data_IF_167321840462
#
_entry.id   IF_167321840462
#
_cell.length_a   1.000
_cell.length_b   1.000
_cell.length_c   1.000
_cell.angle_alpha   90.00
_cell.angle_beta   90.00
_cell.angle_gamma   90.00
#
_symmetry.space_group_name_H-M   'P 1'
#
loop_
_entity.id
_entity.type
_entity.pdbx_description
1 polymer ?
#
# COMPACT_ATOMS: atom_id res chain seq x y z
N UNK A 1 -2.23 20.79 -2.70
CA UNK A 1 -1.08 20.01 -3.49
C UNK A 1 -1.79 18.51 -3.66
N UNK A 2 -2.07 17.33 -2.66
CA UNK A 2 -2.66 16.26 -2.85
C UNK A 2 -4.21 15.80 -3.95
N UNK A 3 -5.21 17.16 -3.23
CA UNK A 3 -6.37 17.36 -3.66
C UNK A 3 -6.75 17.71 -5.01
N UNK A 4 -5.99 18.68 -5.42
CA UNK A 4 -5.60 19.28 -6.66
C UNK A 4 -4.76 17.82 -8.00
N UNK A 5 -3.79 16.96 -7.33
CA UNK A 5 -3.50 16.26 -8.12
C UNK A 5 -4.44 14.83 -7.71
N UNK A 6 -5.45 14.56 -7.03
CA UNK A 6 -6.07 13.51 -7.26
C UNK A 6 -7.73 13.92 -8.03
N UNK A 7 -7.69 15.44 -8.06
CA UNK A 7 -8.83 15.88 -8.76
C UNK A 7 -8.52 15.72 -10.40
N UNK A 8 -7.24 16.01 -10.43
CA UNK A 8 -6.70 16.26 -12.17
C UNK A 8 -6.88 14.93 -12.69
N UNK A 9 -6.15 13.98 -11.77
CA UNK A 9 -6.03 12.38 -12.00
C UNK A 9 -7.21 11.79 -12.40
N UNK A 10 -8.53 12.36 -11.48
CA UNK A 10 -9.91 11.97 -11.73
C UNK A 10 -10.58 12.37 -13.07
N UNK A 11 -10.35 13.67 -13.58
CA UNK A 11 -10.58 14.60 -14.78
C UNK A 11 -10.00 13.57 -15.79
N UNK A 12 -9.12 13.44 -15.40
CA UNK A 12 -8.00 12.62 -16.85
C UNK A 12 -8.61 11.21 -16.98
N UNK A 13 -9.41 10.65 -15.83
CA UNK A 13 -9.87 9.20 -16.13
C UNK A 13 -11.11 9.53 -16.62
N UNK A 14 -11.98 10.34 -16.69
CA UNK A 14 -13.37 10.11 -16.82
C UNK A 14 -13.73 10.54 -18.08
N UNK A 15 -12.71 10.66 -19.39
CA UNK A 15 -13.16 10.47 -20.54
C UNK A 15 -12.75 8.97 -20.71
N UNK A 16 -11.76 8.71 -20.12
CA UNK A 16 -11.82 6.82 -20.55
C UNK A 16 -13.00 6.06 -19.34
N UNK A 17 -13.84 6.71 -18.52
CA UNK A 17 -14.75 5.74 -17.79
C UNK A 17 -16.28 5.99 -19.05
N UNK A 18 -16.22 7.28 -19.31
CA UNK A 18 -17.36 7.21 -20.61
C UNK A 18 -17.15 6.31 -21.42
N UNK A 19 -16.20 5.42 -21.98
CA UNK A 19 -15.62 4.83 -23.41
C UNK A 19 -15.99 3.54 -23.08
N UNK A 20 -15.12 2.88 -22.32
CA UNK A 20 -15.06 1.46 -22.15
C UNK A 20 -15.38 0.46 -20.92
N UNK A 21 -16.83 0.90 -20.11
CA UNK A 21 -17.24 0.42 -19.21
C UNK A 21 -16.01 -0.83 -18.21
N UNK A 22 -15.55 -0.12 -17.53
CA UNK A 22 -14.07 -0.78 -16.65
C UNK A 22 -14.94 -1.11 -15.49
N UNK A 23 -14.79 -2.52 -15.39
CA UNK A 23 -15.06 -2.86 -14.07
C UNK A 23 -14.07 -2.88 -12.65
N UNK A 24 -12.91 -2.22 -13.11
CA UNK A 24 -11.75 -1.78 -12.26
C UNK A 24 -12.27 -0.51 -11.34
N UNK A 25 -13.25 -0.34 -11.76
CA UNK A 25 -14.07 1.60 -10.89
C UNK A 25 -14.83 1.05 -10.40
N UNK A 26 -15.86 -0.42 -10.88
CA UNK A 26 -16.63 -0.99 -10.11
C UNK A 26 -16.46 -1.05 -8.80
N UNK A 27 -15.55 -1.74 -7.96
CA UNK A 27 -15.10 -1.91 -6.67
C UNK A 27 -15.17 -0.38 -6.09
N UNK A 28 -14.63 0.60 -6.61
CA UNK A 28 -14.37 2.04 -6.01
C UNK A 28 -15.78 3.10 -6.23
N UNK A 29 -16.57 2.60 -7.03
CA UNK A 29 -17.86 3.25 -7.27
C UNK A 29 -18.99 2.51 -5.94
N UNK A 30 -18.53 1.33 -6.09
CA UNK A 30 -19.18 0.67 -4.83
C UNK A 30 -18.95 0.35 -3.23
N UNK A 31 -17.55 1.16 -3.23
CA UNK A 31 -17.29 1.34 -2.02
C UNK A 31 -17.86 3.03 -1.66
N UNK A 32 -17.77 3.83 -2.78
CA UNK A 32 -18.82 5.15 -2.41
C UNK A 32 -20.09 4.96 -2.32
N UNK A 33 -20.96 4.02 -3.47
CA UNK A 33 -22.22 3.65 -3.16
C UNK A 33 -22.58 2.39 -1.37
N UNK A 34 -21.53 3.17 -0.51
CA UNK A 34 -21.68 2.35 1.18
C UNK A 34 -21.67 0.79 1.09
N UNK A 35 -21.59 0.29 0.04
CA UNK A 35 -21.49 -1.22 0.03
C UNK A 35 -19.87 -1.97 0.40
N UNK A 36 -19.76 -1.43 1.43
CA UNK A 36 -18.42 -1.84 2.16
C UNK A 36 -18.38 -3.19 2.86
N UNK A 37 -19.93 -3.69 2.91
CA UNK A 37 -20.10 -5.46 3.28
C UNK A 37 -19.83 -6.21 2.26
N UNK A 38 -19.64 -5.64 0.57
CA UNK A 38 -19.98 -6.30 -0.52
C UNK A 38 -18.44 -7.45 0.26
N UNK A 39 -18.60 -8.83 0.33
CA UNK A 39 -17.79 -9.53 0.00
C UNK A 39 -16.77 -9.86 -0.88
N UNK A 40 -16.76 -9.33 -1.79
CA UNK A 40 -15.59 -9.13 -2.60
C UNK A 40 -14.66 -7.92 -2.05
N UNK A 41 -15.41 -6.78 -1.66
CA UNK A 41 -14.09 -6.02 -1.18
C UNK A 41 -13.50 -6.47 -0.11
N UNK A 42 -14.47 -7.18 0.90
CA UNK A 42 -13.79 -8.25 2.11
C UNK A 42 -12.78 -8.31 1.60
N UNK A 43 -12.69 -9.46 0.45
CA UNK A 43 -11.63 -10.63 0.48
C UNK A 43 -10.58 -9.43 -0.33
N UNK A 44 -10.56 -8.52 -0.79
CA UNK A 44 -9.67 -8.15 -1.53
C UNK A 44 -8.60 -7.06 -0.80
N UNK A 45 -9.36 -6.41 0.84
CA UNK A 45 -8.94 -5.99 1.66
C UNK A 45 -7.80 -7.10 2.41
N UNK A 46 -8.63 -8.52 2.81
CA UNK A 46 -7.65 -9.33 3.34
C UNK A 46 -6.59 -9.66 2.49
N UNK A 47 -6.65 -9.79 1.07
CA UNK A 47 -5.36 -10.00 0.49
C UNK A 47 -4.43 -8.86 0.26
N UNK A 48 -4.88 -7.25 0.58
CA UNK A 48 -4.04 -6.58 0.63
C UNK A 48 -3.41 -6.73 2.19
N UNK A 49 -4.09 -6.58 2.91
CA UNK A 49 -3.64 -6.78 4.35
C UNK A 49 -2.81 -7.76 4.67
N UNK A 50 -2.84 -9.24 4.54
CA UNK A 50 -1.86 -10.26 3.69
C UNK A 50 -0.77 -10.01 3.66
N UNK A 51 -0.76 -9.60 1.84
CA UNK A 51 0.39 -9.79 1.59
C UNK A 51 1.39 -8.53 1.95
N UNK A 52 0.64 -6.87 2.46
CA UNK A 52 1.42 -6.27 2.88
C UNK A 52 1.99 -6.06 4.26
N UNK A 53 1.29 -7.44 4.96
CA UNK A 53 1.80 -7.66 6.01
C UNK A 53 3.32 -8.75 6.39
N UNK A 54 3.41 -9.48 5.06
CA UNK A 54 4.68 -10.52 4.89
C UNK A 54 5.37 -9.47 4.10
N UNK A 55 4.97 -8.62 3.23
CA UNK A 55 6.12 -7.43 2.58
C UNK A 55 6.94 -6.82 3.62
N UNK A 56 6.04 -6.24 4.20
CA UNK A 56 6.68 -5.19 5.76
C UNK A 56 7.39 -6.33 6.82
N UNK A 57 6.76 -7.67 6.82
CA UNK A 57 8.13 -8.60 7.95
C UNK A 57 8.97 -8.82 7.25
N UNK A 58 9.06 -9.06 5.96
CA UNK A 58 10.22 -9.76 5.12
C UNK A 58 11.51 -7.75 4.95
N UNK A 59 10.70 -6.87 4.92
CA UNK A 59 11.53 -5.66 4.64
C UNK A 59 12.13 -5.43 6.55
N UNK A 60 11.67 -5.29 7.42
CA UNK A 60 11.62 -5.37 9.04
C UNK A 60 12.47 -6.28 9.06
N UNK A 61 12.61 -7.69 8.71
CA UNK A 61 13.65 -8.48 8.47
C UNK A 61 14.46 -8.25 7.98
N UNK A 62 14.96 -7.66 6.95
CA UNK A 62 15.80 -7.71 5.69
C UNK A 62 16.97 -6.44 6.79
N UNK A 63 16.04 -5.25 7.53
CA UNK A 63 16.92 -4.28 8.45
C UNK A 63 18.02 -5.54 9.36
N UNK A 64 17.82 -6.26 10.19
CA UNK A 64 17.85 -6.87 11.01
C UNK A 64 19.40 -7.23 10.34
N UNK A 65 19.14 -8.04 9.19
CA UNK A 65 20.59 -8.86 8.37
C UNK A 65 21.31 -7.83 8.05
N UNK A 66 21.00 -6.40 7.89
CA UNK A 66 22.21 -5.46 7.48
C UNK A 66 23.27 -5.45 7.94
N UNK A 67 23.53 -5.57 9.49
CA UNK A 67 24.86 -5.73 10.98
C UNK A 67 25.18 -6.96 10.66
N UNK A 68 24.77 -8.26 10.56
CA UNK A 68 25.66 -9.82 9.73
C UNK A 68 26.50 -9.37 8.85
N UNK A 69 25.40 -8.86 7.39
CA UNK A 69 25.99 -8.60 6.30
C UNK A 69 27.39 -7.52 6.09
N UNK A 70 27.83 -7.33 7.33
CA UNK A 70 28.82 -5.85 7.38
C UNK A 70 28.71 -4.79 6.75
N UNK A 71 27.22 -4.23 6.81
CA UNK A 71 26.46 -3.09 6.86
C UNK A 71 26.64 -2.46 8.16
N UNK A 72 27.26 -1.00 8.12
CA UNK A 72 26.79 -0.58 9.68
C UNK A 72 25.72 -0.55 10.05
N UNK A 73 24.64 -0.93 11.53
CA UNK A 73 23.71 -0.87 11.68
C UNK A 73 22.98 0.17 11.05
N UNK A 74 21.79 0.25 10.85
CA UNK A 74 21.39 1.54 10.16
C UNK A 74 20.66 2.12 11.39
N UNK A 75 20.48 3.42 10.86
CA UNK A 75 20.49 4.26 11.71
C UNK A 75 19.31 3.90 13.14
N UNK A 76 19.53 3.84 14.67
CA UNK A 76 18.68 3.39 15.51
C UNK A 76 16.92 4.45 14.97
N UNK A 77 15.74 3.18 14.99
CA UNK A 77 14.41 4.07 15.02
C UNK A 77 14.52 5.19 15.63
N UNK A 78 15.00 6.12 15.73
CA UNK A 78 15.42 6.57 17.26
C UNK A 78 15.70 7.96 17.19
N UNK A 79 16.01 8.90 15.96
CA UNK A 79 16.02 10.24 15.87
C UNK A 79 14.80 10.79 15.17
N UNK A 80 13.84 9.82 14.30
CA UNK A 80 12.61 10.46 13.18
C UNK A 80 10.82 10.08 14.23
N UNK A 81 11.46 8.91 15.36
CA UNK A 81 11.06 8.37 16.14
C UNK A 81 10.68 9.52 17.43
N UNK A 82 11.95 10.29 17.89
CA UNK A 82 11.51 11.05 19.16
C UNK A 82 10.07 11.67 19.13
N UNK A 83 9.85 11.61 17.77
CA UNK A 83 8.19 12.31 18.04
C UNK A 83 7.21 11.30 18.27
N UNK A 84 7.26 10.08 18.09
CA UNK A 84 6.06 9.31 18.94
C UNK A 84 6.69 8.89 20.06
N UNK A 85 7.35 9.02 20.90
CA UNK A 85 8.28 9.59 22.36
C UNK A 85 7.25 10.35 23.23
N UNK A 86 6.40 11.11 22.74
CA UNK A 86 5.58 12.32 23.10
C UNK A 86 4.43 12.19 23.64
N UNK A 87 4.44 10.61 24.05
CA UNK A 87 3.18 9.81 24.46
C UNK A 87 1.70 9.61 23.57
N UNK A 88 1.03 9.16 24.16
CA UNK A 88 -0.39 8.00 23.36
C UNK A 88 -1.12 9.40 22.81
N UNK A 89 -0.82 10.66 22.91
CA UNK A 89 -1.71 11.80 22.41
C UNK A 89 -0.79 12.24 20.80
N UNK A 90 0.41 12.17 21.02
CA UNK A 90 0.99 12.69 20.17
C UNK A 90 1.09 11.07 19.18
N UNK A 91 1.65 9.86 19.51
CA UNK A 91 1.04 8.99 18.77
C UNK A 91 -0.26 8.63 17.81
N UNK A 92 -1.31 9.07 18.64
CA UNK A 92 -2.53 9.23 17.87
C UNK A 92 -2.44 10.40 16.93
N UNK A 93 -2.19 11.44 17.21
CA UNK A 93 -2.38 12.62 16.32
C UNK A 93 -1.32 12.30 14.98
N UNK A 94 -0.19 11.89 15.09
CA UNK A 94 0.80 11.89 14.37
C UNK A 94 0.34 10.34 13.37
N UNK A 95 0.23 9.28 13.65
CA UNK A 95 -1.03 8.33 13.32
C UNK A 95 -1.94 8.79 12.65
N UNK A 96 -3.08 9.74 12.75
CA UNK A 96 -3.99 10.49 12.22
C UNK A 96 -3.50 11.18 11.04
N UNK A 97 -2.41 11.99 11.37
CA UNK A 97 -2.28 12.70 10.37
C UNK A 97 -1.43 12.27 8.54
N UNK A 98 -0.21 11.24 9.54
CA UNK A 98 0.55 10.79 8.69
C UNK A 98 0.16 9.62 7.73
N UNK A 99 -1.08 8.80 8.69
CA UNK A 99 -1.86 7.98 8.08
C UNK A 99 -2.92 8.02 6.88
N UNK A 100 -3.53 9.81 7.24
CA UNK A 100 -4.15 9.99 5.88
C UNK A 100 -3.56 10.91 5.13
N UNK A 101 -2.42 11.63 5.43
CA UNK A 101 -1.48 11.19 4.31
C UNK A 101 -1.04 10.28 3.36
N UNK A 102 -0.92 9.23 3.35
CA UNK A 102 -0.48 7.71 3.45
C UNK A 102 -1.59 6.72 2.50
N UNK A 103 -2.59 7.24 2.90
CA UNK A 103 -3.82 6.56 2.12
C UNK A 103 -3.79 7.58 1.07
N UNK A 104 -4.18 9.13 0.95
CA UNK A 104 -3.72 9.77 -0.24
C UNK A 104 -2.98 9.32 -1.19
N UNK A 105 -1.74 9.07 -0.77
CA UNK A 105 -0.67 8.51 -1.05
C UNK A 105 -1.25 7.24 -2.42
N UNK A 106 -1.20 6.29 -1.59
CA UNK A 106 -1.76 5.33 -1.89
C UNK A 106 -2.70 5.36 -2.92
N UNK A 107 -3.40 5.98 -2.81
CA UNK A 107 -4.37 5.99 -3.76
C UNK A 107 -4.31 6.98 -4.83
N UNK A 108 -3.30 8.13 -4.57
CA UNK A 108 -3.03 8.98 -6.14
C UNK A 108 -1.91 7.71 -6.68
N UNK A 109 -1.21 7.39 -5.95
CA UNK A 109 -0.16 6.35 -6.84
C UNK A 109 -0.64 5.37 -7.48
N UNK A 110 -1.91 4.64 -7.20
CA UNK A 110 -2.53 3.77 -7.59
C UNK A 110 -3.61 4.27 -8.89
N UNK A 111 -4.06 5.02 -9.12
CA UNK A 111 -4.73 6.15 -9.96
C UNK A 111 -3.74 6.58 -10.84
N UNK A 112 -2.86 7.07 -10.40
CA UNK A 112 -1.55 7.96 -11.54
C UNK A 112 -1.65 5.83 -12.13
N UNK A 113 -0.89 4.95 -11.79
CA UNK A 113 -0.65 3.76 -12.70
C UNK A 113 -1.52 3.45 -13.37
N UNK A 114 -3.25 3.71 -13.05
CA UNK A 114 -3.69 3.36 -14.54
C UNK A 114 -3.88 4.42 -14.99
N UNK A 115 -4.11 5.69 -14.86
CA UNK A 115 -3.90 6.71 -16.18
C UNK A 115 -3.13 6.62 -16.85
N UNK A 116 -1.48 5.74 -16.68
CA UNK A 116 -0.28 6.08 -16.99
C UNK A 116 -0.57 4.39 -18.09
N UNK A 117 -1.06 3.32 -17.44
CA UNK A 117 -1.47 2.26 -18.13
C UNK A 117 -2.67 2.43 -19.48
N UNK A 118 -3.67 3.52 -19.10
CA UNK A 118 -4.67 3.84 -20.38
C UNK A 118 -3.94 4.32 -21.06
N UNK A 119 -3.32 5.60 -20.75
CA UNK A 119 -2.64 6.41 -21.96
C UNK A 119 -2.02 5.51 -22.49
N UNK A 120 -1.27 5.01 -22.26
CA UNK A 120 0.02 4.15 -23.07
C UNK A 120 -0.68 3.31 -23.48
N UNK A 121 -2.06 2.46 -23.29
CA UNK A 121 -2.81 1.52 -23.97
C UNK A 121 -3.67 1.73 -25.43
N UNK A 122 -3.69 3.55 -24.82
CA UNK A 122 -4.71 3.97 -25.81
C UNK A 122 -3.55 4.60 -26.93
N UNK A 123 -2.47 5.07 -26.76
CA UNK A 123 -1.45 5.49 -27.52
C UNK A 123 -1.00 4.21 -28.54
N UNK A 124 -0.51 3.82 -27.69
CA UNK A 124 -0.08 2.16 -28.53
C UNK A 124 -1.07 1.38 -29.04
N UNK A 125 -2.68 1.58 -29.11
CA UNK A 125 -3.59 1.24 -29.77
C UNK A 125 -4.00 2.17 -31.39
N UNK A 126 -3.53 2.71 -31.29
CA UNK A 126 -3.64 3.58 -32.53
C UNK A 126 -2.04 3.11 -34.11
N UNK A 127 -0.86 2.39 -32.91
CA UNK A 127 -0.04 1.31 -33.89
C UNK A 127 -0.08 0.11 -34.23
N UNK A 128 -0.35 -0.73 -32.38
CA UNK A 128 -0.59 -1.95 -32.42
C UNK A 128 -2.03 -2.60 -32.09
N UNK A 129 -2.16 -3.61 -32.60
CA UNK A 129 -3.32 -4.73 -32.13
C UNK A 129 -3.83 -4.36 -30.58
N UNK A 130 -5.67 -4.30 -30.23
CA UNK A 130 -5.70 -3.76 -29.05
C UNK A 130 -5.20 -4.84 -28.19
N UNK A 131 -4.89 -6.13 -28.60
CA UNK A 131 -4.29 -6.97 -26.92
C UNK A 131 -3.10 -6.68 -27.01
N UNK A 132 -2.25 -6.33 -28.33
CA UNK A 132 -0.75 -6.35 -27.86
C UNK A 132 -0.72 -5.39 -27.38
N UNK A 133 -1.07 -3.88 -27.56
CA UNK A 133 -0.91 -2.42 -26.86
C UNK A 133 -1.22 -2.65 -25.66
N UNK A 134 -2.19 -3.14 -25.08
CA UNK A 134 -2.67 -3.39 -24.17
C UNK A 134 -1.53 -4.02 -22.62
N UNK A 135 -1.14 -5.08 -23.14
CA UNK A 135 0.24 -5.83 -23.11
C UNK A 135 1.73 -5.13 -22.71
N UNK A 136 1.43 -3.80 -23.50
CA UNK A 136 3.05 -3.49 -23.40
C UNK A 136 2.88 -2.38 -22.86
N UNK A 137 1.78 -1.87 -22.70
CA UNK A 137 1.10 -0.71 -22.00
C UNK A 137 1.05 -0.93 -20.74
N UNK A 138 0.73 -2.13 -20.19
CA UNK A 138 1.13 -2.77 -18.70
C UNK A 138 2.39 -3.10 -18.34
N UNK A 139 3.41 -3.54 -19.03
CA UNK A 139 4.53 -3.59 -18.73
C UNK A 139 5.38 -2.27 -18.74
N UNK A 140 5.34 -1.03 -19.36
CA UNK A 140 6.05 0.03 -19.81
C UNK A 140 5.38 1.03 -18.13
N UNK A 141 4.21 1.03 -18.22
CA UNK A 141 3.42 1.42 -16.93
C UNK A 141 4.38 1.00 -15.57
N UNK A 142 4.19 -0.41 -15.26
CA UNK A 142 5.26 -1.07 -15.07
C UNK A 142 6.43 -0.30 -14.57
N UNK A 143 7.33 -0.24 -15.66
CA UNK A 143 8.61 -0.22 -15.42
C UNK A 143 8.54 1.58 -15.08
N UNK A 144 7.71 1.88 -15.52
CA UNK A 144 7.54 3.62 -15.14
C UNK A 144 7.28 3.86 -13.69
N UNK A 145 6.36 2.99 -13.26
CA UNK A 145 6.16 2.77 -11.94
C UNK A 145 7.08 2.29 -10.90
N UNK A 146 8.21 1.12 -11.38
CA UNK A 146 9.53 0.70 -10.64
C UNK A 146 10.65 2.17 -10.52
N UNK A 147 10.86 2.60 -11.77
CA UNK A 147 11.44 3.82 -11.47
C UNK A 147 11.31 5.06 -10.88
N UNK A 148 9.84 5.30 -10.96
CA UNK A 148 10.09 6.43 -10.17
C UNK A 148 9.70 6.23 -8.46
N UNK A 149 9.37 5.19 -8.10
CA UNK A 149 9.66 4.36 -6.88
C UNK A 149 10.99 4.15 -6.62
N UNK A 150 11.60 3.45 -7.00
CA UNK A 150 12.87 3.58 -6.46
C UNK A 150 13.87 4.50 -6.57
N UNK A 151 13.44 5.42 -7.69
CA UNK A 151 14.07 6.72 -7.97
C UNK A 151 13.79 7.74 -6.95
N UNK A 152 12.10 7.63 -6.25
CA UNK A 152 12.04 8.54 -5.16
C UNK A 152 12.37 9.04 -3.71
N UNK A 153 13.20 7.38 -3.61
CA UNK A 153 14.18 7.38 -2.58
C UNK A 153 15.47 8.42 -2.35
N UNK A 154 15.58 8.33 -1.04
CA UNK A 154 16.87 8.76 -0.50
C UNK A 154 18.12 8.07 -0.79
N UNK A 155 19.01 8.80 -1.43
CA UNK A 155 20.28 8.22 -1.67
C UNK A 155 20.70 7.18 -0.96
N UNK A 156 20.82 6.50 -1.31
CA UNK A 156 21.76 4.90 -0.36
C UNK A 156 23.02 5.78 0.54
N UNK A 157 22.86 5.91 2.16
CA UNK A 157 23.70 6.68 2.84
C UNK A 157 24.90 5.44 2.22
N UNK A 158 26.21 6.19 2.18
CA UNK A 158 27.27 5.61 1.64
C UNK A 158 27.91 4.59 2.61
N UNK A 159 26.98 3.57 3.88
CA UNK A 159 27.08 2.68 4.16
C UNK A 159 26.36 1.61 4.41
N UNK A 160 25.11 1.71 3.87
CA UNK A 160 24.03 0.67 3.46
C UNK A 160 24.42 -0.40 2.57
N UNK A 161 24.19 -1.72 2.29
CA UNK A 161 24.01 -2.60 1.01
C UNK A 161 23.35 -2.22 0.06
N UNK A 162 23.97 -1.66 -1.08
CA UNK A 162 23.00 -1.32 -2.36
C UNK A 162 22.14 -2.61 -2.57
N UNK A 163 22.93 -3.39 -3.11
CA UNK A 163 22.02 -4.64 -3.09
C UNK A 163 20.94 -4.84 -2.18
N UNK A 164 20.79 -4.73 -0.64
CA UNK A 164 19.66 -5.20 0.01
C UNK A 164 18.55 -4.61 0.17
N UNK A 165 19.19 -2.71 -0.09
CA UNK A 165 18.05 -1.74 -0.24
C UNK A 165 17.17 -1.63 -1.51
N UNK A 166 17.97 -2.32 -2.84
CA UNK A 166 17.20 -2.83 -4.40
C UNK A 166 16.30 -3.56 -3.94
N UNK A 167 16.78 -4.95 -3.76
CA UNK A 167 16.11 -6.27 -3.48
C UNK A 167 14.73 -6.06 -2.31
N UNK A 168 14.89 -5.11 -1.53
CA UNK A 168 14.02 -5.01 -1.02
C UNK A 168 12.78 -4.59 -1.31
N UNK A 169 12.72 -3.53 -1.81
CA UNK A 169 12.45 -2.33 -3.21
C UNK A 169 12.29 -3.07 -4.28
N UNK A 170 12.42 -3.95 -4.57
CA UNK A 170 12.20 -4.72 -5.65
C UNK A 170 10.37 -6.09 -5.38
N UNK A 171 11.06 -6.25 -4.24
CA UNK A 171 10.26 -7.19 -3.15
C UNK A 171 8.67 -6.50 -3.09
N UNK A 172 8.74 -5.04 -2.79
CA UNK A 172 7.98 -4.46 -2.30
C UNK A 172 7.10 -4.13 -3.83
N UNK A 173 7.32 -3.23 -4.50
CA UNK A 173 6.95 -2.88 -6.06
C UNK A 173 6.62 -4.23 -6.79
N UNK A 174 7.14 -5.48 -6.50
CA UNK A 174 6.51 -6.19 -6.83
C UNK A 174 5.73 -6.71 -6.18
N UNK A 175 5.39 -6.77 -4.85
CA UNK A 175 4.09 -7.41 -4.38
C UNK A 175 3.05 -6.49 -4.41
N UNK A 176 2.92 -5.19 -4.45
CA UNK A 176 2.31 -3.63 -5.35
C UNK A 176 1.76 -4.40 -6.43
N UNK A 177 2.68 -4.61 -7.35
CA UNK A 177 1.91 -4.96 -9.00
C UNK A 177 1.49 -5.75 -9.06
N UNK A 178 1.69 -7.06 -8.36
CA UNK A 178 0.94 -8.53 -8.03
C UNK A 178 -0.38 -8.35 -7.14
N UNK A 179 -0.61 -7.16 -6.25
CA UNK A 179 -2.08 -6.66 -5.83
C UNK A 179 -2.64 -5.90 -6.85
N UNK A 180 -2.02 -5.05 -7.05
CA UNK A 180 -2.73 -4.14 -8.13
C UNK A 180 -3.70 -4.69 -9.50
N UNK A 181 -2.54 -5.42 -10.48
CA UNK A 181 -3.11 -6.51 -11.77
C UNK A 181 -3.62 -7.67 -11.16
N UNK A 182 -3.64 -8.03 -10.22
CA UNK A 182 -4.71 -9.52 -10.18
C UNK A 182 -5.55 -9.12 -9.28
N UNK A 183 -5.58 -8.58 -8.05
CA UNK A 183 -7.15 -8.11 -7.45
C UNK A 183 -7.07 -6.80 -7.38
N UNK A 184 -6.42 -5.91 -7.93
CA UNK A 184 -7.28 -4.75 -8.40
C UNK A 184 -6.98 -3.48 -7.44
N UNK A 185 -7.77 -2.31 -7.39
CA UNK A 185 -7.20 -1.22 -6.81
C UNK A 185 -7.37 -1.11 -5.22
N UNK A 186 -8.08 -1.53 -4.68
CA UNK A 186 -8.13 -1.50 -2.87
C UNK A 186 -7.11 -2.24 -2.81
N UNK A 187 -7.26 -3.68 -3.51
CA UNK A 187 -6.22 -4.49 -2.83
C UNK A 187 -4.47 -3.95 -2.71
N UNK A 188 -4.28 -3.36 -3.94
CA UNK A 188 -2.78 -2.26 -3.94
C UNK A 188 -2.85 -1.46 -3.01
N UNK A 189 -4.10 -0.44 -3.09
CA UNK A 189 -4.29 0.76 -1.91
C UNK A 189 -3.89 0.13 -0.35
N UNK A 190 -4.63 -1.01 -0.16
CA UNK A 190 -4.30 -1.47 1.09
C UNK A 190 -2.99 -1.85 1.60
N UNK A 191 -2.36 -2.05 0.65
CA UNK A 191 -1.27 -3.27 0.82
C UNK A 191 -0.32 -1.80 1.00
N UNK A 192 -0.19 -1.05 0.52
CA UNK A 192 0.57 -0.05 0.88
C UNK A 192 0.57 0.68 1.84
N UNK A 193 -1.27 1.12 2.67
CA UNK A 193 -1.29 1.50 3.78
C UNK A 193 -1.04 0.49 4.45
N UNK A 194 -1.09 -0.59 4.80
CA UNK A 194 -0.32 -1.97 5.53
C UNK A 194 1.30 -2.29 5.74
N UNK A 195 1.73 -1.92 4.59
CA UNK A 195 3.00 -2.11 4.24
C UNK A 195 3.78 -0.52 5.31
N UNK A 196 3.29 0.53 5.00
CA UNK A 196 4.07 1.47 5.71
C UNK A 196 3.53 1.83 6.49
N UNK A 197 2.19 1.16 7.38
CA UNK A 197 2.00 0.97 8.65
C UNK A 197 2.89 0.68 9.45
N UNK A 198 3.09 -0.58 8.97
CA UNK A 198 4.55 -1.70 10.00
C UNK A 198 6.06 -0.78 9.84
N UNK A 199 6.21 -0.84 8.49
CA UNK A 199 7.58 -0.40 8.26
C UNK A 199 8.12 0.70 8.63
N UNK A 200 6.88 1.74 9.09
CA UNK A 200 7.01 2.25 9.61
C UNK A 200 7.05 2.92 11.63
N UNK A 201 6.33 1.66 12.24
CA UNK A 201 6.10 1.60 13.20
C UNK A 201 7.27 1.09 13.83
N UNK A 202 8.15 1.27 15.10
CA UNK A 202 9.08 0.70 15.85
C UNK A 202 8.17 -0.63 16.43
N UNK A 203 8.41 -1.62 16.38
CA UNK A 203 8.30 -2.88 16.90
C UNK A 203 9.07 -2.86 18.16
N UNK A 204 8.52 -3.17 19.41
CA UNK A 204 8.86 -3.61 20.85
C UNK A 204 8.26 -5.16 21.23
N UNK A 205 9.22 -5.91 21.78
CA UNK A 205 8.67 -6.86 22.99
C UNK A 205 8.52 -6.77 23.90
N UNK A 206 8.79 -5.61 24.97
CA UNK A 206 8.77 -5.15 25.73
C UNK A 206 7.19 -4.42 25.97
N UNK A 207 6.03 -5.25 25.86
CA UNK A 207 4.70 -4.62 25.81
C UNK A 207 4.14 -3.69 26.70
N UNK A 208 4.66 -4.05 27.93
CA UNK A 208 4.43 -3.68 29.05
C UNK A 208 5.12 -2.38 29.64
N UNK A 209 5.69 -1.88 28.96
CA UNK A 209 6.79 -0.11 28.82
C UNK A 209 5.98 0.77 28.51
N UNK A 210 6.35 1.74 28.88
CA UNK A 210 5.46 3.26 28.17
C UNK A 210 6.07 2.98 26.68
N UNK A 211 6.63 2.57 26.12
CA UNK A 211 7.61 3.42 24.78
C UNK A 211 6.66 1.94 23.84
N UNK A 212 5.62 1.36 24.42
CA UNK A 212 5.21 0.23 23.66
C UNK A 212 3.84 1.15 22.33
N UNK A 213 3.53 1.60 22.82
CA UNK A 213 2.15 2.98 22.65
C UNK A 213 2.66 2.44 21.11
N UNK A 214 3.20 2.80 20.71
CA UNK A 214 2.67 2.93 18.84
C UNK A 214 3.30 1.27 18.76
N UNK A 215 3.37 0.58 18.73
CA UNK A 215 3.55 -1.07 18.85
C UNK A 215 1.78 -1.60 18.54
N UNK A 216 1.31 -1.58 19.92
CA UNK A 216 -0.02 -1.66 20.39
C UNK A 216 -1.21 -0.92 19.35
N UNK A 217 -0.81 0.24 18.89
CA UNK A 217 -1.35 0.76 18.10
C UNK A 217 -1.79 0.35 16.83
N UNK A 218 -0.50 0.33 16.20
CA UNK A 218 0.02 -0.43 14.55
C UNK A 218 -0.60 -1.89 15.07
N UNK A 219 -0.95 -3.18 15.78
CA UNK A 219 -1.01 -4.31 15.65
C UNK A 219 -2.87 -3.45 15.94
N UNK A 220 -3.40 -3.05 16.38
CA UNK A 220 -4.87 -2.79 17.03
C UNK A 220 -5.44 -2.78 15.56
N UNK A 221 -4.72 -1.33 14.98
CA UNK A 221 -5.11 -1.24 13.22
C UNK A 221 -4.92 -2.37 12.36
N UNK A 222 -4.16 -2.69 12.61
CA UNK A 222 -3.90 -4.29 11.68
C UNK A 222 -5.01 -5.39 11.92
N UNK A 223 -4.89 -5.97 13.18
CA UNK A 223 -5.57 -7.19 14.20
C UNK A 223 -6.78 -6.59 13.38
N UNK A 224 -7.05 -5.49 14.04
CA UNK A 224 -8.78 -4.91 13.97
C UNK A 224 -9.34 -4.71 12.60
N UNK A 225 -8.59 -4.69 11.36
CA UNK A 225 -9.04 -4.69 10.10
C UNK A 225 -8.90 -6.04 9.58
N UNK A 226 -8.05 -6.65 9.73
CA UNK A 226 -8.20 -8.34 9.55
C UNK A 226 -9.61 -9.06 9.95
N UNK A 227 -9.63 -8.62 11.62
CA UNK A 227 -10.85 -9.62 11.96
C UNK A 227 -11.95 -9.09 11.28
N UNK A 228 -12.16 -7.94 10.85
CA UNK A 228 -13.07 -6.69 10.51
C UNK A 228 -13.46 -7.70 9.11
N UNK A 229 -12.48 -7.65 8.26
CA UNK A 229 -12.41 -8.19 6.91
C UNK A 229 -13.04 -9.68 6.78
N UNK A 230 -12.45 -9.93 7.33
CA UNK A 230 -12.80 -11.64 7.57
C UNK A 230 -14.25 -11.83 8.39
N UNK A 231 -14.66 -11.12 8.79
CA UNK A 231 -16.46 -11.44 9.40
C UNK A 231 -17.09 -10.70 8.39
N UNK A 232 -16.54 -10.30 7.33
CA UNK A 232 -17.35 -9.63 6.20
C UNK A 232 -17.19 -10.24 5.24
N UNK A 233 -15.59 -10.61 4.62
CA UNK A 233 -15.33 -11.92 4.07
C UNK A 233 -16.29 -13.34 3.81
N UNK A 234 -16.63 -13.95 5.79
CA UNK A 234 -17.62 -15.19 5.59
C UNK A 234 -18.78 -14.70 5.81
N UNK A 235 -19.41 -13.63 5.04
CA UNK A 235 -21.19 -13.49 5.21
C UNK A 235 -21.35 -12.62 6.49
N UNK A 236 -20.83 -11.88 7.24
CA UNK A 236 -21.24 -10.78 8.04
C UNK A 236 -21.93 -11.03 9.00
N UNK A 237 -22.82 -9.89 9.55
CA UNK A 237 -23.56 -10.66 11.26
C UNK A 237 -24.34 -11.73 11.24
N UNK A 238 -24.56 -12.48 10.27
CA UNK A 238 -25.29 -14.18 10.40
C UNK A 238 -24.21 -15.08 10.61
N UNK A 239 -22.70 -15.18 10.43
CA UNK A 239 -21.88 -16.21 11.20
C UNK A 239 -21.84 -15.77 12.63
N UNK A 240 -21.58 -14.50 12.95
CA UNK A 240 -20.99 -14.07 14.50
C UNK A 240 -22.65 -14.20 15.51
N UNK A 241 -23.41 -14.70 14.89
CA UNK A 241 -24.52 -14.61 15.46
C UNK A 241 -24.60 -16.72 15.40
N UNK A 242 -24.14 -17.59 14.89
CA UNK A 242 -24.04 -18.56 15.12
C UNK A 242 -22.90 -19.22 15.71
N UNK A 243 -21.96 -18.26 16.32
CA UNK A 243 -20.60 -18.44 17.17
C UNK A 243 -20.67 -18.00 18.71
N UNK A 244 -21.66 -17.04 19.02
CA UNK A 244 -22.34 -17.42 20.22
C UNK A 244 -23.89 -17.96 20.49
#
# INVERSE_FOLDING_TARGET
FYAGAIWAMYMALEPFMRRRGSNLIVSWARLLERRVRDPLISRDVLIGLTMGSVIAGLSVGARYLVEPLGGSATEPLGLAFLSQLHGLRWSLASFGNEHLLRVLEAVQFTFFFLVVQRALGWLLGAVLHERTASRVATIAAVVIFLVLMVGSANLPTPRDPVWLNLATRLLLVAGLLTALLRFGLICGSVYLIITWLLVATPFTMSLGSWYAQPTLVALSIAVGSAVVSTVYALGGPKVLSRMV
#
